data_IF_496799730650
#
_entry.id   IF_496799730650
#
_cell.length_a   1.000
_cell.length_b   1.000
_cell.length_c   1.000
_cell.angle_alpha   90.00
_cell.angle_beta   90.00
_cell.angle_gamma   90.00
#
_symmetry.space_group_name_H-M   'P 1'
#
loop_
_entity.id
_entity.type
_entity.pdbx_description
1 polymer ?
#
# COMPACT_ATOMS: atom_id res chain seq x y z
N UNK A 1 -22.33 52.80 44.64
CA UNK A 1 -21.18 51.89 43.98
C UNK A 1 -22.29 50.81 43.33
N UNK A 2 -22.12 50.97 41.99
CA UNK A 2 -22.56 49.90 41.13
C UNK A 2 -21.82 48.88 41.18
N UNK A 3 -21.92 47.42 41.86
CA UNK A 3 -21.62 46.22 41.82
C UNK A 3 -21.44 45.35 40.71
N UNK A 4 -20.52 44.93 40.16
CA UNK A 4 -20.32 44.32 38.84
C UNK A 4 -19.92 42.74 39.32
N UNK A 5 -20.10 42.23 38.05
CA UNK A 5 -19.64 40.85 38.03
C UNK A 5 -18.04 40.62 37.55
N UNK A 6 -17.16 39.89 38.12
CA UNK A 6 -15.74 39.73 37.64
C UNK A 6 -15.46 38.28 37.11
N UNK A 7 -15.76 37.88 35.67
CA UNK A 7 -15.63 36.59 35.64
C UNK A 7 -13.83 36.00 35.48
N UNK A 8 -13.49 35.30 35.89
CA UNK A 8 -12.33 34.70 35.78
C UNK A 8 -12.07 33.71 34.37
N UNK A 9 -11.33 33.32 34.01
CA UNK A 9 -10.56 32.13 33.45
C UNK A 9 -10.56 31.35 34.19
N UNK A 10 -10.03 29.67 33.98
CA UNK A 10 -9.96 28.50 34.96
C UNK A 10 -8.58 28.87 35.41
N UNK A 11 -7.74 29.67 34.59
CA UNK A 11 -5.87 30.11 35.20
C UNK A 11 -6.01 31.36 35.54
N UNK A 12 -7.31 31.70 36.44
CA UNK A 12 -7.28 32.94 37.16
C UNK A 12 -6.93 34.33 36.20
N UNK A 13 -7.11 34.40 35.13
CA UNK A 13 -6.95 35.77 34.11
C UNK A 13 -8.48 36.38 34.82
N UNK A 14 -8.58 37.78 34.75
CA UNK A 14 -9.73 38.59 34.24
C UNK A 14 -10.09 38.29 32.78
N UNK A 15 -11.66 37.33 32.72
CA UNK A 15 -11.75 37.40 31.10
C UNK A 15 -13.16 38.65 30.87
N UNK A 16 -14.03 39.10 31.66
CA UNK A 16 -14.81 40.02 31.40
C UNK A 16 -15.32 40.83 33.20
N UNK A 17 -15.85 41.78 32.76
CA UNK A 17 -16.60 42.83 33.79
C UNK A 17 -18.34 43.09 33.42
N UNK A 18 -18.88 42.61 34.69
CA UNK A 18 -20.62 42.68 33.81
C UNK A 18 -21.07 43.53 34.34
N UNK A 19 -21.43 44.84 34.01
CA UNK A 19 -22.27 46.00 35.18
C UNK A 19 -23.59 45.35 35.75
N UNK A 20 -23.75 45.95 36.54
CA UNK A 20 -25.30 45.39 36.95
C UNK A 20 -26.35 46.17 35.39
N UNK A 21 -27.42 45.29 35.83
CA UNK A 21 -28.65 45.50 34.86
C UNK A 21 -28.27 45.02 33.42
N UNK A 22 -26.86 44.56 32.93
CA UNK A 22 -26.71 44.73 31.83
C UNK A 22 -26.43 43.00 31.03
N UNK A 23 -26.75 42.19 29.99
CA UNK A 23 -26.52 41.61 29.53
C UNK A 23 -25.21 41.87 27.82
N UNK A 24 -24.06 40.84 28.38
CA UNK A 24 -22.69 41.28 27.69
C UNK A 24 -22.78 40.00 27.03
N UNK A 25 -23.43 39.99 25.48
CA UNK A 25 -23.72 38.87 24.21
C UNK A 25 -22.91 39.11 23.00
N UNK A 26 -22.83 38.02 22.28
CA UNK A 26 -21.86 37.86 20.97
C UNK A 26 -22.22 39.41 20.14
N UNK A 27 -23.54 39.92 20.26
CA UNK A 27 -23.89 40.74 19.10
C UNK A 27 -24.30 42.26 19.49
N UNK A 28 -23.27 42.52 20.89
CA UNK A 28 -23.64 43.63 21.68
C UNK A 28 -22.65 44.93 20.53
N UNK A 29 -22.99 46.16 19.91
CA UNK A 29 -22.52 46.88 19.20
C UNK A 29 -21.25 47.41 20.30
N UNK A 30 -20.00 47.31 19.51
CA UNK A 30 -19.05 48.36 20.45
C UNK A 30 -18.79 48.13 21.58
N UNK A 31 -18.77 46.56 21.95
CA UNK A 31 -17.95 46.05 23.15
C UNK A 31 -17.41 45.27 22.69
N UNK A 32 -16.13 44.18 23.64
CA UNK A 32 -15.61 43.11 23.60
C UNK A 32 -16.92 41.76 23.18
N UNK A 33 -16.83 41.12 22.19
CA UNK A 33 -17.77 40.55 22.31
C UNK A 33 -17.52 38.78 22.75
N UNK A 34 -18.83 38.26 23.69
CA UNK A 34 -18.51 36.85 24.23
C UNK A 34 -19.46 35.69 24.06
N UNK A 35 -18.75 34.54 24.26
CA UNK A 35 -19.19 33.71 22.98
C UNK A 35 -20.39 33.36 23.50
N UNK A 36 -20.71 33.23 25.07
CA UNK A 36 -22.48 33.22 25.43
C UNK A 36 -22.97 34.79 26.05
N UNK A 37 -24.05 34.76 26.17
CA UNK A 37 -24.66 35.47 26.99
C UNK A 37 -24.18 35.73 28.11
N UNK A 38 -23.43 36.50 28.85
CA UNK A 38 -22.95 37.11 30.37
C UNK A 38 -23.80 37.45 31.10
N UNK A 39 -25.08 37.33 32.08
CA UNK A 39 -25.73 38.19 33.01
C UNK A 39 -25.68 38.80 34.26
N UNK A 40 -25.45 40.45 33.79
CA UNK A 40 -25.17 40.82 35.09
C UNK A 40 -26.13 41.14 35.74
N UNK A 41 -25.59 41.46 37.31
CA UNK A 41 -26.43 41.36 38.50
C UNK A 41 -27.93 42.05 38.26
N UNK A 42 -28.74 41.86 38.82
CA UNK A 42 -30.65 42.12 38.75
C UNK A 42 -30.95 42.35 37.51
N UNK A 43 -30.37 41.80 36.37
CA UNK A 43 -30.59 42.10 35.28
C UNK A 43 -32.27 41.19 34.96
N UNK A 44 -33.23 41.69 34.81
CA UNK A 44 -34.84 41.22 34.14
C UNK A 44 -34.87 40.85 33.29
N UNK A 45 -35.55 39.92 32.54
CA UNK A 45 -35.56 38.98 31.29
C UNK A 45 -34.20 38.15 30.89
N UNK A 46 -33.81 37.78 31.96
CA UNK A 46 -32.14 37.09 31.46
C UNK A 46 -32.68 35.82 31.05
N UNK A 47 -33.96 35.37 30.98
CA UNK A 47 -33.81 33.80 30.74
C UNK A 47 -34.16 33.27 29.41
N UNK A 48 -34.59 34.22 28.84
CA UNK A 48 -34.33 33.82 27.30
C UNK A 48 -32.89 33.27 26.63
N UNK A 49 -32.22 34.64 27.33
CA UNK A 49 -30.12 34.53 27.07
C UNK A 49 -30.00 33.56 27.80
N UNK A 50 -30.34 32.90 28.59
CA UNK A 50 -29.64 31.93 29.32
C UNK A 50 -29.45 30.25 28.58
N UNK A 51 -30.99 30.52 28.06
CA UNK A 51 -31.47 28.96 27.80
C UNK A 51 -31.24 28.93 26.48
N UNK A 52 -30.81 30.41 25.91
CA UNK A 52 -30.15 30.32 24.21
C UNK A 52 -28.55 29.51 24.07
N UNK A 53 -28.12 30.41 25.59
CA UNK A 53 -26.70 29.74 25.72
C UNK A 53 -26.22 28.30 26.13
N UNK A 54 -27.56 27.67 26.63
CA UNK A 54 -27.41 26.12 27.21
C UNK A 54 -27.48 25.32 25.83
N UNK A 55 -28.59 25.67 24.55
CA UNK A 55 -28.89 25.07 23.35
C UNK A 55 -27.66 25.57 22.70
N UNK A 56 -26.73 26.69 22.43
CA UNK A 56 -25.61 26.96 21.99
C UNK A 56 -24.34 26.41 22.41
N UNK A 57 -23.97 25.65 23.84
CA UNK A 57 -23.01 25.06 24.48
C UNK A 57 -23.40 23.34 23.56
N UNK A 58 -24.92 23.02 23.79
CA UNK A 58 -25.15 21.74 23.40
C UNK A 58 -24.66 21.16 21.79
N UNK A 59 -25.15 22.40 20.86
CA UNK A 59 -25.13 21.90 19.48
C UNK A 59 -23.43 22.72 18.79
N UNK A 60 -22.09 22.72 19.87
CA UNK A 60 -21.13 23.22 20.18
C UNK A 60 -20.84 24.12 18.64
N UNK A 61 -21.83 25.08 19.00
CA UNK A 61 -22.12 26.53 18.46
C UNK A 61 -22.13 26.28 16.92
N UNK A 62 -22.70 25.34 16.25
CA UNK A 62 -22.97 24.99 15.20
C UNK A 62 -23.71 26.08 14.07
N UNK A 63 -22.31 26.73 13.20
CA UNK A 63 -22.72 27.39 12.74
C UNK A 63 -21.95 27.18 11.68
N UNK A 64 -22.67 28.14 9.97
CA UNK A 64 -21.23 28.28 9.24
C UNK A 64 -20.26 29.14 9.34
N UNK A 65 -20.28 30.03 10.30
CA UNK A 65 -19.62 31.49 10.52
C UNK A 65 -19.40 30.92 12.25
N UNK A 66 -18.15 31.89 11.84
CA UNK A 66 -17.31 31.44 13.06
C UNK A 66 -17.77 32.07 14.77
N UNK A 67 -17.76 31.61 15.51
CA UNK A 67 -18.68 32.03 17.00
C UNK A 67 -18.08 33.13 17.31
N UNK A 68 -18.73 34.53 17.34
CA UNK A 68 -18.30 35.58 17.83
C UNK A 68 -18.01 36.08 18.86
N UNK A 69 -16.58 36.37 19.55
CA UNK A 69 -15.99 36.49 20.14
C UNK A 69 -15.38 35.33 21.44
N UNK A 70 -15.13 34.22 20.36
CA UNK A 70 -14.52 32.96 20.70
C UNK A 70 -13.77 33.07 21.82
N UNK A 71 -13.44 32.04 22.62
CA UNK A 71 -12.34 31.86 23.59
C UNK A 71 -11.71 30.55 23.14
N UNK A 72 -10.05 30.95 23.38
CA UNK A 72 -9.31 29.74 23.75
C UNK A 72 -9.76 28.60 24.17
N UNK A 73 -9.75 27.28 23.16
CA UNK A 73 -10.05 26.08 23.84
C UNK A 73 -11.68 25.86 23.54
N UNK A 74 -12.49 26.88 22.87
CA UNK A 74 -13.55 26.52 22.44
C UNK A 74 -13.82 26.04 21.56
N UNK A 75 -14.87 24.95 21.28
CA UNK A 75 -15.36 24.14 20.39
C UNK A 75 -16.53 24.74 19.35
N UNK A 76 -16.11 24.76 17.76
CA UNK A 76 -17.04 25.01 16.89
C UNK A 76 -17.49 23.88 15.84
N UNK A 77 -18.48 23.41 15.71
CA UNK A 77 -19.33 22.69 14.92
C UNK A 77 -19.54 23.54 13.57
N UNK A 78 -18.23 23.65 12.47
CA UNK A 78 -18.63 24.54 11.16
C UNK A 78 -19.41 23.42 10.68
N UNK A 79 -20.81 23.95 10.06
CA UNK A 79 -21.53 23.18 9.33
C UNK A 79 -21.80 23.87 7.82
N UNK A 80 -21.27 23.44 6.94
CA UNK A 80 -21.33 23.89 5.47
C UNK A 80 -22.82 23.39 4.79
N UNK A 81 -23.80 22.80 5.20
CA UNK A 81 -24.60 21.92 4.62
C UNK A 81 -24.80 20.75 4.85
N UNK A 82 -24.24 20.21 3.49
CA UNK A 82 -23.22 18.39 3.26
C UNK A 82 -22.60 18.09 4.03
N UNK A 83 -21.58 18.48 4.63
CA UNK A 83 -20.31 18.24 5.50
C UNK A 83 -20.26 18.91 6.54
N UNK A 84 -19.31 18.57 8.19
CA UNK A 84 -19.11 19.23 8.41
C UNK A 84 -18.19 19.03 9.38
N UNK A 85 -17.53 20.31 10.34
CA UNK A 85 -15.87 19.63 10.78
C UNK A 85 -15.74 20.19 12.54
N UNK A 86 -15.02 19.61 13.39
CA UNK A 86 -15.16 20.09 14.66
C UNK A 86 -13.97 20.53 14.63
N UNK A 87 -13.98 21.91 15.00
CA UNK A 87 -12.56 22.99 15.25
C UNK A 87 -12.68 23.29 16.72
N UNK A 88 -11.86 23.47 16.97
CA UNK A 88 -11.21 23.87 18.49
C UNK A 88 -10.46 25.48 17.93
N UNK A 89 -10.88 26.29 18.80
CA UNK A 89 -10.27 27.62 18.54
C UNK A 89 -8.90 27.67 19.46
N UNK A 90 -7.68 28.06 18.58
CA UNK A 90 -6.45 28.01 19.58
C UNK A 90 -5.79 29.50 20.13
N UNK A 91 -6.59 30.59 20.01
CA UNK A 91 -6.90 31.89 20.10
C UNK A 91 -7.82 32.61 20.92
N UNK A 92 -7.67 33.90 21.02
CA UNK A 92 -8.64 34.19 21.48
C UNK A 92 -9.52 34.92 20.79
N UNK A 93 -10.66 35.53 20.03
CA UNK A 93 -11.24 35.78 18.81
C UNK A 93 -11.02 35.65 17.60
N UNK A 94 -10.70 34.43 17.72
CA UNK A 94 -10.40 34.06 16.42
C UNK A 94 -11.18 33.35 14.91
N UNK A 95 -10.43 34.57 13.81
CA UNK A 95 -11.16 34.78 12.94
C UNK A 95 -11.93 33.54 11.94
N UNK A 96 -13.10 34.30 11.06
CA UNK A 96 -13.31 33.14 9.96
C UNK A 96 -12.47 32.53 9.54
N UNK A 97 -12.05 31.42 9.23
CA UNK A 97 -11.06 30.54 8.68
C UNK A 97 -11.15 30.75 6.85
N UNK A 98 -10.52 31.65 6.55
CA UNK A 98 -10.86 32.30 5.02
C UNK A 98 -9.66 31.83 4.17
N UNK A 99 -8.46 32.18 5.05
CA UNK A 99 -7.04 32.66 4.63
C UNK A 99 -5.85 31.56 5.25
N UNK A 100 -4.88 31.76 5.17
CA UNK A 100 -3.67 30.76 5.79
C UNK A 100 -3.66 30.76 7.14
N UNK A 101 -3.77 32.59 7.44
CA UNK A 101 -3.22 32.86 9.00
C UNK A 101 -4.60 32.98 9.87
N UNK A 102 -6.00 33.21 8.98
CA UNK A 102 -6.89 33.01 9.50
C UNK A 102 -7.72 31.25 10.01
N UNK A 103 -6.98 30.32 8.98
CA UNK A 103 -6.74 29.13 9.55
C UNK A 103 -6.15 28.38 10.52
N UNK A 104 -4.56 29.30 10.89
CA UNK A 104 -4.15 29.14 11.77
C UNK A 104 -4.28 29.25 13.36
N UNK A 105 -5.55 29.90 13.07
CA UNK A 105 -6.15 30.66 14.42
C UNK A 105 -7.34 29.04 15.13
N UNK A 106 -7.90 27.93 14.14
CA UNK A 106 -8.12 27.15 14.51
C UNK A 106 -7.20 25.34 14.11
N UNK A 107 -7.57 25.00 15.24
CA UNK A 107 -7.27 23.65 14.82
C UNK A 107 -8.15 22.80 14.15
N UNK A 108 -8.48 21.39 13.58
CA UNK A 108 -9.45 20.52 13.20
C UNK A 108 -9.13 19.63 13.95
N UNK A 109 -10.40 19.04 14.67
CA UNK A 109 -10.12 17.84 15.80
C UNK A 109 -10.63 16.99 14.08
N UNK A 110 -9.42 16.18 13.77
CA UNK A 110 -9.84 15.22 12.76
C UNK A 110 -10.72 14.34 13.35
N UNK A 111 -12.28 13.91 12.87
CA UNK A 111 -13.14 12.70 12.64
C UNK A 111 -12.98 12.03 11.83
N UNK A 112 -12.27 10.62 11.77
CA UNK A 112 -11.81 10.49 10.87
C UNK A 112 -13.41 9.89 10.75
N UNK A 113 -13.89 9.56 9.44
CA UNK A 113 -15.16 9.45 8.93
C UNK A 113 -14.80 8.93 7.64
N UNK A 114 -15.75 7.70 6.88
CA UNK A 114 -15.66 7.41 5.33
C UNK A 114 -16.49 8.34 4.97
N UNK A 115 -15.77 9.03 3.49
CA UNK A 115 -16.46 9.44 2.39
C UNK A 115 -16.08 8.79 1.19
N UNK A 116 -17.69 8.74 0.69
CA UNK A 116 -17.29 8.14 -0.72
C UNK A 116 -16.64 8.75 -1.41
N UNK A 117 -16.76 9.98 -1.48
CA UNK A 117 -15.85 11.08 -2.64
C UNK A 117 -14.91 12.00 -1.48
N UNK A 118 -13.86 12.67 -1.95
CA UNK A 118 -12.89 13.36 -1.50
C UNK A 118 -13.75 14.93 -1.22
N UNK A 119 -14.10 15.48 0.73
CA UNK A 119 -14.47 16.77 0.48
C UNK A 119 -13.73 17.56 -0.32
N UNK A 120 -14.35 18.82 -0.71
CA UNK A 120 -13.67 20.07 -1.10
C UNK A 120 -12.90 20.43 -0.36
N UNK A 121 -11.47 21.02 -0.98
CA UNK A 121 -10.82 21.15 -0.42
C UNK A 121 -10.46 22.82 0.04
N UNK A 122 -11.46 23.43 -0.91
CA UNK A 122 -12.08 24.81 -0.70
C UNK A 122 -12.03 25.08 0.87
N UNK A 123 -13.45 24.15 0.90
CA UNK A 123 -14.38 24.95 2.13
C UNK A 123 -13.34 23.80 3.64
N UNK A 124 -12.98 23.29 3.16
CA UNK A 124 -12.27 22.09 4.17
C UNK A 124 -11.16 23.01 5.21
N UNK A 125 -10.57 22.58 6.56
CA UNK A 125 -10.11 23.18 7.75
C UNK A 125 -8.40 22.49 6.71
N UNK A 126 -7.21 22.76 6.64
CA UNK A 126 -6.17 22.30 7.09
C UNK A 126 -5.76 21.56 8.16
N UNK A 127 -5.48 19.87 7.93
CA UNK A 127 -5.29 18.78 9.02
C UNK A 127 -5.88 18.00 9.12
N UNK A 128 -7.48 18.39 8.42
CA UNK A 128 -8.10 17.38 8.45
C UNK A 128 -8.22 16.10 7.74
N UNK A 129 -8.30 14.96 8.41
CA UNK A 129 -8.31 13.73 8.05
C UNK A 129 -9.67 12.95 7.41
N UNK A 130 -9.26 12.04 6.49
CA UNK A 130 -10.92 11.41 6.04
C UNK A 130 -10.46 9.74 5.06
N UNK A 131 -11.05 9.05 5.49
CA UNK A 131 -11.03 7.66 4.75
C UNK A 131 -12.05 7.61 3.43
N UNK A 132 -11.64 7.19 2.63
CA UNK A 132 -12.31 7.53 1.24
C UNK A 132 -12.24 5.82 0.57
N UNK A 133 -13.22 6.16 -0.23
CA UNK A 133 -13.12 4.44 -1.16
C UNK A 133 -13.70 3.15 -0.32
N UNK A 134 -14.51 3.76 0.24
CA UNK A 134 -15.31 2.92 1.15
C UNK A 134 -14.48 2.18 2.81
N UNK A 135 -13.53 3.27 3.07
CA UNK A 135 -12.46 2.88 3.78
C UNK A 135 -11.19 2.85 3.76
N UNK A 136 -10.67 2.06 2.22
CA UNK A 136 -9.68 1.80 1.49
C UNK A 136 -8.25 3.06 2.15
N UNK A 137 -8.58 4.06 1.57
CA UNK A 137 -7.32 5.17 1.74
C UNK A 137 -7.62 6.40 2.75
N UNK A 138 -6.37 6.33 3.31
CA UNK A 138 -6.68 7.34 4.33
C UNK A 138 -6.21 8.85 3.54
N UNK A 139 -7.02 9.98 3.64
CA UNK A 139 -6.47 11.06 3.06
C UNK A 139 -5.98 12.50 4.25
N UNK A 140 -5.05 12.99 4.02
CA UNK A 140 -4.95 14.18 4.82
C UNK A 140 -4.84 15.84 3.97
N UNK A 141 -6.13 16.25 4.32
CA UNK A 141 -5.52 17.91 3.99
C UNK A 141 -4.50 19.05 4.34
N UNK A 142 -3.69 19.02 3.16
CA UNK A 142 -2.22 20.10 3.57
C UNK A 142 -2.25 21.35 2.77
N UNK A 143 -1.11 21.67 3.00
CA UNK A 143 -0.80 23.34 3.02
C UNK A 143 -1.28 23.45 1.46
N UNK A 144 -1.87 24.33 0.71
CA UNK A 144 -2.55 24.57 -0.07
C UNK A 144 -3.62 24.11 -0.53
N UNK A 145 -4.72 23.95 0.27
CA UNK A 145 -6.33 22.98 0.02
C UNK A 145 -6.21 21.75 -0.81
N UNK A 146 -5.26 20.67 -1.24
CA UNK A 146 -4.69 20.16 -1.57
C UNK A 146 -4.52 19.02 -0.61
N UNK A 147 -5.43 17.63 -1.23
CA UNK A 147 -5.60 16.40 -0.33
C UNK A 147 -4.33 15.32 -0.85
N UNK A 148 -3.94 15.26 0.22
CA UNK A 148 -2.61 14.14 0.29
C UNK A 148 -3.12 12.81 1.03
N UNK A 149 -2.99 11.76 0.00
CA UNK A 149 -2.93 10.35 0.71
C UNK A 149 -1.79 9.50 0.90
N UNK A 150 -2.37 9.49 2.69
CA UNK A 150 -1.19 8.41 3.03
C UNK A 150 -1.30 6.92 2.78
N UNK A 151 -0.24 6.83 2.37
CA UNK A 151 -0.24 5.29 1.80
C UNK A 151 -0.20 4.62 2.65
N UNK A 152 -1.24 4.07 3.12
CA UNK A 152 -1.11 2.88 4.38
C UNK A 152 -1.16 1.57 3.77
N UNK A 153 -0.99 1.11 2.27
CA UNK A 153 -0.24 -0.12 1.80
C UNK A 153 1.02 0.21 1.17
N UNK A 154 1.99 -0.40 0.80
CA UNK A 154 3.25 -0.92 0.15
C UNK A 154 2.36 -1.26 -1.63
N UNK A 155 2.76 -0.31 -2.37
CA UNK A 155 2.54 -0.84 -3.47
C UNK A 155 2.96 -1.95 -4.21
N UNK A 156 1.87 -3.29 -4.43
CA UNK A 156 1.86 -4.42 -4.56
C UNK A 156 2.15 -4.86 -5.57
N UNK A 157 2.16 -4.26 -7.00
CA UNK A 157 2.85 -4.40 -8.10
C UNK A 157 4.40 -4.19 -8.25
N UNK A 158 4.79 -4.08 -6.96
CA UNK A 158 6.42 -3.42 -7.42
C UNK A 158 7.27 -4.56 -5.90
N UNK A 159 6.72 -5.39 -4.96
CA UNK A 159 7.41 -6.22 -4.24
C UNK A 159 6.60 -7.47 -3.98
N UNK A 160 6.88 -8.62 -4.49
CA UNK A 160 6.79 -10.08 -3.85
C UNK A 160 7.25 -10.69 -3.16
N UNK A 161 6.94 -10.81 -2.31
CA UNK A 161 7.40 -12.12 -1.06
C UNK A 161 6.27 -13.97 -0.68
N UNK A 162 7.33 -14.39 -1.31
CA UNK A 162 6.31 -15.71 -0.86
C UNK A 162 7.22 -17.00 -0.77
N UNK A 163 6.39 -18.14 0.32
CA UNK A 163 7.47 -19.67 0.24
C UNK A 163 7.13 -19.61 -1.23
N UNK A 164 7.56 -21.21 -1.86
CA UNK A 164 8.12 -21.74 -2.85
C UNK A 164 7.30 -22.97 -2.80
N UNK A 165 6.11 -23.15 -3.64
CA UNK A 165 6.19 -24.73 -3.27
C UNK A 165 7.30 -25.38 -3.93
N UNK A 166 7.59 -26.60 -3.14
CA UNK A 166 8.55 -27.68 -3.49
C UNK A 166 7.97 -28.88 -4.34
N UNK A 167 8.82 -29.30 -5.38
CA UNK A 167 8.36 -29.79 -6.71
C UNK A 167 9.35 -31.95 -5.97
N UNK A 168 8.22 -32.40 -5.00
CA UNK A 168 8.64 -33.46 -4.42
C UNK A 168 8.01 -34.21 -5.60
N UNK A 169 9.42 -35.35 -5.11
CA UNK A 169 8.87 -36.51 -6.11
C UNK A 169 7.10 -37.12 -5.73
N UNK A 170 6.84 -37.97 -7.38
CA UNK A 170 5.19 -37.90 -6.83
C UNK A 170 5.07 -38.89 -5.52
N UNK A 171 3.96 -38.49 -5.43
CA UNK A 171 4.00 -39.47 -3.92
C UNK A 171 4.82 -39.56 -2.45
N UNK A 172 5.84 -38.41 -2.55
CA UNK A 172 6.55 -38.88 -2.01
C UNK A 172 6.82 -37.04 -0.56
N UNK A 173 7.53 -36.76 -0.13
CA UNK A 173 7.24 -35.63 0.51
C UNK A 173 9.23 -35.34 0.61
N UNK A 174 9.47 -35.77 -0.05
CA UNK A 174 11.09 -35.68 -0.17
C UNK A 174 11.65 -35.73 -2.11
N UNK A 175 12.72 -34.87 -2.60
CA UNK A 175 13.26 -34.84 -3.44
C UNK A 175 14.16 -36.38 -3.52
N UNK A 176 14.45 -37.03 -4.17
CA UNK A 176 15.13 -38.32 -4.14
C UNK A 176 16.28 -38.25 -5.01
N UNK A 177 17.28 -37.81 -4.95
CA UNK A 177 18.65 -37.49 -5.98
C UNK A 177 19.40 -39.00 -6.18
N UNK A 178 19.77 -39.30 -7.09
CA UNK A 178 20.73 -40.65 -7.36
C UNK A 178 21.56 -40.23 -7.91
N UNK A 179 22.62 -41.24 -8.39
CA UNK A 179 24.16 -41.24 -9.22
C UNK A 179 23.51 -40.67 -10.72
N UNK A 180 22.23 -41.50 -11.30
CA UNK A 180 21.73 -41.58 -12.45
C UNK A 180 20.91 -39.97 -12.69
N UNK A 181 20.67 -39.37 -11.56
CA UNK A 181 19.53 -38.51 -11.83
C UNK A 181 20.23 -37.39 -10.50
N UNK A 182 21.24 -36.85 -10.74
CA UNK A 182 21.81 -36.08 -9.42
C UNK A 182 21.43 -34.60 -9.37
N UNK A 183 20.73 -34.40 -10.71
CA UNK A 183 20.19 -32.59 -10.66
C UNK A 183 18.80 -32.52 -11.11
N UNK A 184 18.31 -31.70 -9.99
CA UNK A 184 16.81 -32.11 -10.13
C UNK A 184 16.12 -30.63 -10.14
N UNK A 185 15.00 -30.64 -10.61
CA UNK A 185 14.20 -29.52 -10.12
C UNK A 185 13.17 -29.26 -8.48
N UNK A 186 13.85 -28.40 -7.97
CA UNK A 186 13.71 -28.39 -5.88
C UNK A 186 12.17 -26.97 -6.31
N UNK A 187 12.16 -26.23 -6.75
CA UNK A 187 10.44 -25.36 -6.93
C UNK A 187 10.84 -24.57 -7.88
N UNK A 188 9.80 -23.92 -8.84
CA UNK A 188 9.59 -23.12 -9.48
C UNK A 188 8.62 -21.68 -9.01
N UNK A 189 9.55 -20.73 -10.14
CA UNK A 189 8.34 -19.70 -9.82
C UNK A 189 8.19 -18.54 -10.91
N UNK A 190 6.57 -18.30 -10.98
CA UNK A 190 6.54 -17.68 -11.80
C UNK A 190 6.07 -18.41 -13.34
N UNK A 191 4.58 -18.32 -13.94
CA UNK A 191 4.58 -19.64 -15.14
C UNK A 191 3.80 -18.31 -16.13
N UNK A 192 3.73 -17.39 -15.89
CA UNK A 192 3.52 -16.22 -16.78
C UNK A 192 2.72 -15.25 -16.62
N UNK A 193 2.54 -13.99 -17.38
CA UNK A 193 1.51 -12.53 -17.30
C UNK A 193 0.57 -13.02 -17.49
N UNK A 194 -0.37 -12.05 -17.22
CA UNK A 194 -1.68 -12.69 -17.48
C UNK A 194 -2.09 -11.71 -19.12
N UNK A 195 -2.95 -12.55 -19.52
CA UNK A 195 -3.73 -12.36 -21.06
C UNK A 195 -5.09 -12.02 -20.58
N UNK A 196 -5.44 -10.58 -21.71
CA UNK A 196 -6.90 -10.17 -21.78
C UNK A 196 -7.51 -9.98 -22.81
N UNK A 197 -8.52 -10.24 -23.30
CA UNK A 197 -9.47 -10.05 -24.64
C UNK A 197 -9.89 -8.42 -24.82
N UNK A 198 -9.44 -7.73 -25.94
CA UNK A 198 -9.62 -6.01 -25.60
C UNK A 198 -11.59 -6.56 -26.66
N UNK A 199 -11.97 -5.39 -26.74
CA UNK A 199 -13.11 -5.09 -27.24
C UNK A 199 -13.11 -5.81 -28.93
N UNK A 200 -12.24 -5.43 -29.29
CA UNK A 200 -12.42 -6.44 -30.86
C UNK A 200 -12.15 -7.82 -30.80
N UNK A 201 -12.46 -8.88 -29.64
CA UNK A 201 -11.65 -10.17 -29.73
C UNK A 201 -10.08 -10.52 -29.61
N UNK A 202 -9.37 -9.34 -29.50
CA UNK A 202 -7.81 -10.24 -29.75
C UNK A 202 -7.39 -10.04 -28.45
N UNK A 203 -6.51 -11.16 -28.09
CA UNK A 203 -5.87 -11.52 -26.74
C UNK A 203 -4.26 -10.83 -27.25
N UNK A 204 -4.43 -9.63 -25.73
CA UNK A 204 -3.56 -9.03 -25.66
C UNK A 204 -2.53 -8.90 -24.19
N UNK A 205 -1.39 -9.33 -24.14
CA UNK A 205 -0.48 -8.89 -23.41
C UNK A 205 -0.48 -7.67 -22.73
N UNK A 206 -1.27 -6.93 -21.82
CA UNK A 206 -1.22 -6.24 -21.02
C UNK A 206 0.00 -5.80 -20.26
N UNK A 207 0.23 -4.95 -19.52
CA UNK A 207 1.13 -4.18 -18.15
C UNK A 207 -0.21 -4.71 -17.37
N UNK A 208 -0.37 -6.01 -16.66
CA UNK A 208 -0.82 -6.44 -15.92
C UNK A 208 -0.81 -6.10 -14.29
N UNK A 209 -1.79 -6.21 -13.52
CA UNK A 209 -1.35 -6.28 -11.79
C UNK A 209 -0.59 -7.29 -11.29
N UNK A 210 -0.04 -7.70 -11.86
CA UNK A 210 1.02 -9.50 -11.68
C UNK A 210 2.31 -8.93 -11.49
N UNK A 211 2.79 -9.81 -10.31
CA UNK A 211 4.28 -9.49 -9.85
C UNK A 211 5.65 -8.81 -11.75
N UNK A 212 5.03 -9.23 -12.19
CA UNK A 212 6.32 -9.22 -13.66
C UNK A 212 5.16 -8.34 -14.71
N UNK A 213 5.88 -7.16 -14.48
CA UNK A 213 5.70 -5.85 -15.54
C UNK A 213 6.86 -6.03 -16.75
N UNK A 214 6.73 -6.28 -18.35
CA UNK A 214 7.26 -6.06 -19.39
C UNK A 214 8.00 -5.04 -19.52
N UNK A 215 9.52 -4.67 -20.13
CA UNK A 215 10.13 -3.93 -19.83
C UNK A 215 10.73 -3.37 -18.18
N UNK A 216 10.92 -3.87 -17.27
CA UNK A 216 11.01 -3.78 -15.64
C UNK A 216 12.27 -4.59 -15.71
N UNK A 217 13.27 -3.91 -14.85
CA UNK A 217 14.68 -5.09 -13.89
C UNK A 217 14.00 -5.38 -12.66
N UNK A 218 14.24 -6.46 -12.10
CA UNK A 218 13.85 -6.92 -10.74
C UNK A 218 15.34 -7.44 -10.26
N UNK A 219 15.01 -7.19 -8.96
CA UNK A 219 15.93 -7.56 -8.24
C UNK A 219 14.91 -9.26 -7.34
N UNK A 220 15.95 -10.19 -7.21
CA UNK A 220 15.49 -11.03 -6.45
C UNK A 220 16.36 -11.58 -5.19
N UNK A 221 15.64 -12.00 -4.26
CA UNK A 221 16.62 -12.75 -3.11
C UNK A 221 16.02 -13.97 -2.89
N UNK A 222 16.30 -15.33 -2.75
CA UNK A 222 16.14 -16.35 -2.33
C UNK A 222 16.82 -16.75 -1.25
N UNK A 223 16.26 -17.43 0.00
CA UNK A 223 16.80 -18.04 1.31
C UNK A 223 16.09 -18.99 1.05
N UNK A 224 17.11 -20.38 0.48
CA UNK A 224 17.07 -21.68 0.63
C UNK A 224 17.40 -22.27 1.76
N UNK A 225 16.59 -23.46 2.70
CA UNK A 225 17.29 -23.75 3.24
C UNK A 225 17.43 -25.42 3.20
N UNK A 226 18.22 -26.50 3.14
CA UNK A 226 18.15 -27.87 2.45
C UNK A 226 18.70 -28.60 3.64
N UNK A 227 17.38 -30.01 4.34
CA UNK A 227 18.21 -30.79 5.03
C UNK A 227 17.82 -31.93 4.41
N UNK A 228 18.86 -33.05 4.91
CA UNK A 228 18.93 -34.30 4.50
C UNK A 228 17.36 -34.81 5.53
N UNK A 229 16.35 -36.17 4.75
CA UNK A 229 16.11 -36.80 5.18
C UNK A 229 15.87 -38.33 5.03
N UNK A 230 15.86 -39.05 6.06
CA UNK A 230 15.55 -40.26 5.99
C UNK A 230 13.92 -40.86 5.78
N UNK A 231 13.60 -41.86 4.94
CA UNK A 231 12.24 -42.51 5.31
C UNK A 231 12.30 -44.01 5.76
N UNK A 232 11.88 -43.90 6.98
CA UNK A 232 11.66 -45.23 7.70
C UNK A 232 10.19 -45.69 7.65
N UNK A 233 9.76 -46.60 6.82
CA UNK A 233 8.51 -47.11 6.88
C UNK A 233 7.64 -46.21 6.63
N UNK A 234 7.90 -45.23 5.49
CA UNK A 234 6.59 -44.25 5.33
C UNK A 234 6.37 -42.86 6.25
N UNK A 235 7.28 -42.96 7.37
CA UNK A 235 7.87 -41.08 8.28
C UNK A 235 8.61 -41.18 8.09
N UNK A 236 8.74 -39.35 7.45
CA UNK A 236 10.15 -38.89 7.57
C UNK A 236 10.48 -38.17 8.46
N UNK A 237 11.89 -38.69 8.81
CA UNK A 237 12.46 -38.20 9.90
C UNK A 237 13.66 -37.63 9.12
N UNK A 238 13.76 -36.19 10.37
CA UNK A 238 15.09 -35.32 9.66
C UNK A 238 16.29 -35.86 9.88
N UNK A 239 16.88 -35.47 9.43
CA UNK A 239 18.66 -36.45 9.63
C UNK A 239 19.13 -34.26 10.30
N UNK A 240 19.15 -33.58 11.24
CA UNK A 240 19.29 -31.81 11.09
C UNK A 240 21.17 -32.11 11.06
N UNK A 241 21.44 -32.53 11.54
CA UNK A 241 23.45 -32.37 11.54
C UNK A 241 23.48 -31.90 10.14
N UNK A 242 22.59 -33.01 8.84
CA UNK A 242 23.19 -32.62 7.68
C UNK A 242 21.97 -31.35 6.87
N UNK A 243 22.65 -29.85 6.89
CA UNK A 243 21.61 -29.30 6.45
C UNK A 243 22.40 -28.34 5.71
N UNK A 244 21.98 -27.17 4.61
CA UNK A 244 22.90 -25.89 4.30
C UNK A 244 21.57 -25.17 3.83
N UNK A 245 21.76 -24.31 4.21
CA UNK A 245 21.34 -22.72 4.05
C UNK A 245 22.56 -22.16 2.58
N UNK A 246 21.28 -21.47 1.55
CA UNK A 246 22.05 -20.83 0.69
C UNK A 246 21.40 -18.99 0.70
N UNK A 247 22.14 -18.29 0.46
CA UNK A 247 21.34 -16.99 0.23
C UNK A 247 21.57 -16.52 -1.45
N UNK A 248 21.22 -16.56 -2.29
CA UNK A 248 20.88 -16.32 -3.36
C UNK A 248 20.50 -14.86 -3.52
N UNK A 249 21.64 -13.99 -4.22
CA UNK A 249 20.89 -12.61 -4.80
C UNK A 249 21.37 -12.33 -6.08
N UNK A 250 20.21 -11.98 -6.98
CA UNK A 250 20.68 -11.55 -8.61
C UNK A 250 19.67 -10.52 -8.78
N UNK A 251 19.45 -10.52 -10.33
CA UNK A 251 18.73 -9.65 -10.68
C UNK A 251 18.64 -10.12 -12.19
N UNK A 252 17.69 -10.28 -12.80
CA UNK A 252 17.01 -9.85 -14.39
C UNK A 252 15.87 -9.35 -14.65
N UNK A 253 15.87 -9.07 -16.56
CA UNK A 253 14.99 -8.22 -17.33
C UNK A 253 14.43 -9.35 -17.55
N UNK A 254 13.13 -8.55 -17.57
CA UNK A 254 11.68 -9.09 -18.12
C UNK A 254 11.44 -8.03 -19.38
N UNK A 255 11.76 -9.03 -21.04
CA UNK A 255 11.90 -8.30 -22.36
C UNK A 255 10.94 -7.22 -22.16
N UNK A 256 11.30 -6.08 -22.50
CA UNK A 256 11.02 -4.72 -23.47
C UNK A 256 10.62 -4.95 -24.95
N UNK A 257 9.27 -4.87 -25.04
CA UNK A 257 8.89 -4.25 -26.37
C UNK A 257 7.55 -3.36 -26.13
N UNK A 258 7.22 -2.25 -26.52
CA UNK A 258 6.26 -1.36 -26.32
C UNK A 258 5.07 -1.55 -26.28
N UNK A 259 4.26 -0.15 -26.43
CA UNK A 259 2.55 -0.73 -26.62
C UNK A 259 2.31 -1.13 -28.19
N UNK A 260 1.40 -2.40 -28.15
CA UNK A 260 1.42 -3.16 -29.12
C UNK A 260 -0.11 -2.65 -29.69
N UNK A 261 -0.54 -2.17 -31.01
CA UNK A 261 -1.70 -1.93 -31.45
C UNK A 261 -1.74 -2.79 -32.25
N UNK A 262 -2.84 -4.21 -32.16
CA UNK A 262 -2.90 -5.17 -33.31
C UNK A 262 -3.68 -4.98 -34.73
N UNK A 263 -2.72 -5.10 -35.58
CA UNK A 263 -3.05 -4.86 -37.18
C UNK A 263 -2.31 -3.81 -37.84
N UNK A 264 -1.57 -2.96 -36.80
CA UNK A 264 -0.55 -2.07 -37.23
C UNK A 264 1.08 -2.61 -37.43
N UNK A 265 1.59 -3.32 -36.29
CA UNK A 265 2.26 -3.92 -35.93
C UNK A 265 2.70 -5.47 -36.34
N UNK A 266 3.70 -5.96 -36.87
CA UNK A 266 3.87 -7.38 -36.61
C UNK A 266 3.78 -8.06 -35.22
N UNK A 267 3.46 -9.48 -35.59
CA UNK A 267 3.33 -10.04 -34.51
C UNK A 267 5.17 -10.12 -33.81
N UNK A 268 6.01 -10.22 -34.52
CA UNK A 268 7.43 -10.82 -34.23
C UNK A 268 7.83 -9.39 -33.30
N UNK A 269 7.27 -8.62 -33.04
CA UNK A 269 7.10 -7.14 -32.12
C UNK A 269 7.07 -7.14 -30.55
N UNK A 270 5.98 -8.26 -30.59
CA UNK A 270 5.52 -8.33 -29.13
C UNK A 270 6.10 -9.06 -27.83
N UNK A 271 6.35 -8.70 -27.07
CA UNK A 271 7.24 -9.06 -25.86
C UNK A 271 6.83 -10.22 -25.74
N UNK A 272 7.82 -11.13 -25.50
CA UNK A 272 8.18 -12.44 -25.48
C UNK A 272 8.24 -12.63 -23.64
N UNK A 273 7.09 -13.32 -23.34
CA UNK A 273 7.46 -13.29 -21.77
C UNK A 273 8.19 -14.41 -21.46
N UNK A 274 8.84 -15.52 -22.00
CA UNK A 274 9.47 -16.33 -21.78
C UNK A 274 11.44 -15.52 -21.49
N UNK A 275 11.40 -14.03 -22.06
CA UNK A 275 12.40 -13.52 -22.29
C UNK A 275 12.90 -13.04 -21.25
N UNK A 276 13.34 -13.66 -19.90
CA UNK A 276 13.81 -13.36 -18.71
C UNK A 276 15.23 -13.29 -19.11
N UNK A 277 16.03 -12.69 -19.19
CA UNK A 277 17.38 -12.42 -19.23
C UNK A 277 17.94 -12.31 -17.80
N UNK A 278 18.83 -12.99 -17.56
CA UNK A 278 19.57 -13.45 -16.26
C UNK A 278 20.32 -12.15 -16.06
N UNK A 279 21.06 -10.69 -15.48
CA UNK A 279 21.90 -9.88 -15.79
C UNK A 279 23.40 -10.24 -14.81
N UNK A 280 22.49 -10.81 -13.26
CA UNK A 280 23.84 -11.05 -12.28
C UNK A 280 23.19 -11.86 -11.23
N UNK A 281 23.88 -12.86 -11.02
CA UNK A 281 23.86 -13.53 -9.77
C UNK A 281 24.80 -13.50 -8.96
N UNK A 282 25.08 -13.98 -7.03
CA UNK A 282 25.85 -13.24 -6.28
C UNK A 282 25.15 -15.13 -5.00
N UNK A 283 25.90 -16.10 -5.12
CA UNK A 283 25.27 -16.85 -4.12
C UNK A 283 26.49 -16.86 -2.95
N UNK A 284 25.82 -17.04 -1.61
CA UNK A 284 26.42 -17.05 -0.58
C UNK A 284 25.95 -18.44 0.03
N UNK A 285 27.18 -19.04 0.41
CA UNK A 285 26.91 -20.21 1.08
C UNK A 285 26.75 -20.17 2.19
N UNK A 286 25.91 -20.71 3.50
CA UNK A 286 26.24 -20.70 4.70
C UNK A 286 26.63 -22.18 5.59
N UNK A 287 27.57 -22.58 6.43
CA UNK A 287 28.26 -24.01 6.70
C UNK A 287 27.14 -24.82 6.42
N UNK A 288 27.61 -26.31 6.02
CA UNK A 288 26.99 -27.32 6.14
C UNK A 288 28.13 -28.66 6.57
N UNK A 289 27.54 -29.22 6.75
CA UNK A 289 28.70 -30.85 7.46
C UNK A 289 28.79 -31.63 6.64
N UNK A 290 28.19 -31.51 5.11
CA UNK A 290 28.38 -32.19 3.69
C UNK A 290 28.44 -31.21 2.76
N UNK A 291 29.65 -31.55 2.19
CA UNK A 291 29.91 -30.23 1.28
C UNK A 291 29.34 -30.66 -0.29
N UNK A 292 28.91 -32.16 -0.62
CA UNK A 292 28.31 -32.06 -1.80
C UNK A 292 27.22 -31.59 -2.61
N UNK A 293 26.48 -31.21 -1.64
CA UNK A 293 24.95 -30.59 -2.01
C UNK A 293 25.24 -28.90 -2.75
N UNK A 294 24.68 -28.65 -3.63
CA UNK A 294 24.30 -27.25 -4.33
C UNK A 294 23.15 -27.42 -4.84
N UNK A 295 23.19 -26.10 -4.93
CA UNK A 295 21.65 -25.42 -5.54
C UNK A 295 22.28 -24.56 -6.62
N UNK A 296 21.41 -24.29 -7.83
CA UNK A 296 21.29 -23.29 -8.80
C UNK A 296 20.17 -23.11 -9.22
N UNK A 297 20.59 -21.35 -9.45
CA UNK A 297 18.97 -20.56 -10.44
C UNK A 297 19.62 -20.95 -11.92
N UNK A 298 18.18 -21.26 -12.45
CA UNK A 298 17.77 -21.75 -13.55
C UNK A 298 16.99 -20.64 -14.45
N UNK A 299 17.38 -19.60 -14.57
CA UNK A 299 16.74 -18.66 -15.84
C UNK A 299 16.76 -19.14 -17.21
N UNK A 300 15.34 -19.46 -17.84
CA UNK A 300 15.43 -20.54 -19.03
C UNK A 300 15.33 -19.05 -19.93
N UNK A 301 16.20 -19.00 -20.79
CA UNK A 301 15.85 -18.15 -21.87
C UNK A 301 15.05 -18.57 -22.93
N UNK A 302 14.84 -18.19 -24.22
CA UNK A 302 14.00 -18.71 -25.26
C UNK A 302 13.67 -20.25 -25.42
N UNK A 303 12.74 -20.45 -25.98
CA UNK A 303 12.29 -22.10 -26.49
C UNK A 303 12.87 -21.58 -28.12
N UNK A 304 13.45 -22.29 -28.46
CA UNK A 304 13.96 -22.47 -29.93
C UNK A 304 13.47 -23.24 -30.39
N UNK A 305 12.75 -24.03 -30.20
CA UNK A 305 11.49 -25.14 -30.68
C UNK A 305 10.43 -23.89 -31.49
N UNK A 306 9.83 -22.98 -30.78
CA UNK A 306 8.54 -22.20 -30.78
C UNK A 306 8.69 -21.73 -32.04
N UNK A 307 7.98 -21.46 -33.39
CA UNK A 307 8.13 -20.95 -34.68
C UNK A 307 7.99 -18.99 -33.88
N UNK A 308 8.73 -18.72 -34.56
CA UNK A 308 8.98 -17.07 -34.19
C UNK A 308 8.04 -16.63 -34.92
N UNK A 309 7.32 -15.15 -33.98
CA UNK A 309 6.05 -14.42 -34.51
C UNK A 309 6.10 -14.17 -35.75
N UNK A 310 5.14 -14.32 -36.38
CA UNK A 310 5.25 -13.87 -37.98
C UNK A 310 3.86 -13.84 -38.54
N UNK A 311 3.68 -12.31 -39.21
CA UNK A 311 2.61 -11.94 -39.78
C UNK A 311 1.87 -10.69 -38.44
N UNK A 312 0.67 -10.25 -39.19
CA UNK A 312 0.20 -9.17 -39.01
C UNK A 312 -1.43 -9.75 -38.29
N UNK A 313 -2.14 -10.74 -38.80
CA UNK A 313 -3.47 -11.39 -38.52
C UNK A 313 -3.62 -11.71 -37.21
N UNK A 314 -5.05 -11.81 -37.00
CA UNK A 314 -5.16 -12.49 -35.38
C UNK A 314 -4.96 -13.66 -35.16
N UNK A 315 -4.56 -14.43 -36.32
CA UNK A 315 -4.57 -15.92 -35.97
C UNK A 315 -2.85 -15.92 -35.70
N UNK A 316 -2.09 -15.04 -36.06
CA UNK A 316 -0.71 -15.23 -35.63
C UNK A 316 -0.47 -14.71 -34.38
N UNK A 317 -1.36 -13.63 -34.01
CA UNK A 317 -1.36 -13.43 -32.50
C UNK A 317 -1.95 -14.50 -31.70
N UNK A 318 -2.52 -14.74 -31.71
CA UNK A 318 -3.03 -15.84 -30.83
C UNK A 318 -2.25 -17.19 -30.69
N UNK A 319 -1.75 -17.87 -31.63
CA UNK A 319 -0.99 -18.70 -31.82
C UNK A 319 -0.02 -18.74 -31.21
N UNK A 320 1.09 -17.50 -31.34
CA UNK A 320 1.84 -16.99 -30.44
C UNK A 320 2.00 -17.04 -28.94
N UNK A 321 0.72 -16.41 -28.79
CA UNK A 321 0.78 -16.51 -27.11
C UNK A 321 0.19 -18.10 -26.46
N UNK A 322 -0.66 -18.55 -27.32
CA UNK A 322 -0.91 -20.36 -26.98
C UNK A 322 0.43 -21.10 -26.95
N UNK A 323 1.55 -21.10 -27.88
CA UNK A 323 2.50 -21.91 -28.20
C UNK A 323 3.36 -21.16 -26.94
N UNK A 324 3.34 -19.69 -26.73
CA UNK A 324 4.62 -19.49 -25.33
C UNK A 324 3.91 -20.11 -24.26
N UNK A 325 2.72 -20.03 -23.43
CA UNK A 325 2.13 -20.55 -22.57
C UNK A 325 2.44 -22.59 -22.76
N UNK A 326 2.39 -23.11 -23.83
CA UNK A 326 2.63 -24.40 -23.96
C UNK A 326 3.56 -24.48 -24.10
N UNK A 327 4.92 -23.96 -23.98
CA UNK A 327 6.17 -24.30 -23.86
C UNK A 327 6.61 -25.43 -22.91
N UNK A 328 7.19 -26.40 -23.36
CA UNK A 328 7.76 -26.99 -22.37
C UNK A 328 8.82 -26.73 -21.18
N UNK A 329 9.54 -25.34 -21.67
CA UNK A 329 10.44 -24.37 -21.02
C UNK A 329 9.72 -23.60 -19.79
N UNK A 330 10.32 -23.81 -18.31
CA UNK A 330 9.40 -22.33 -17.47
C UNK A 330 8.88 -21.23 -18.01
N UNK A 331 8.48 -20.74 -17.62
CA UNK A 331 8.40 -19.11 -17.66
C UNK A 331 8.68 -18.39 -16.63
N UNK A 332 10.08 -18.26 -16.24
CA UNK A 332 10.00 -17.70 -15.10
C UNK A 332 11.64 -18.36 -14.63
N UNK A 333 11.87 -18.22 -13.64
CA UNK A 333 12.81 -19.47 -12.80
C UNK A 333 12.80 -20.24 -12.14
N UNK A 334 13.86 -21.19 -12.19
CA UNK A 334 13.47 -22.36 -11.64
C UNK A 334 14.25 -22.83 -10.57
N UNK A 335 14.30 -23.36 -9.48
CA UNK A 335 15.52 -23.56 -8.43
C UNK A 335 16.13 -25.15 -8.67
N UNK A 336 16.97 -25.50 -9.36
CA UNK A 336 17.45 -26.97 -9.38
C UNK A 336 18.98 -26.81 -7.83
N UNK A 337 18.30 -28.32 -7.60
CA UNK A 337 19.27 -28.90 -6.98
C UNK A 337 20.42 -29.86 -7.09
N UNK A 338 21.32 -29.87 -6.90
CA UNK A 338 22.66 -30.81 -7.07
C UNK A 338 23.39 -31.60 -6.23
N UNK A 339 23.57 -33.01 -6.13
CA UNK A 339 24.20 -33.54 -5.58
C UNK A 339 25.57 -34.39 -6.39
N UNK A 340 26.60 -33.59 -5.78
CA UNK A 340 27.87 -34.66 -6.19
C UNK A 340 28.23 -36.15 -5.45
N UNK A 341 28.94 -36.46 -6.23
CA UNK A 341 29.89 -37.48 -5.54
C UNK A 341 28.82 -38.97 -5.00
N UNK A 342 28.06 -38.64 -5.69
CA UNK A 342 27.57 -40.16 -5.45
C UNK A 342 27.46 -41.66 -6.40
N UNK A 343 27.83 -42.67 -5.26
CA UNK A 343 28.50 -43.95 -6.33
C UNK A 343 27.03 -44.46 -6.19
N UNK A 344 27.45 -45.80 -7.34
CA UNK A 344 26.29 -46.87 -8.02
C UNK A 344 25.74 -47.11 -6.60
N UNK A 345 24.27 -46.90 -6.96
CA UNK A 345 23.55 -47.29 -6.03
C UNK A 345 22.66 -46.90 -4.50
N UNK A 346 23.63 -45.65 -4.40
CA UNK A 346 23.57 -44.17 -3.57
C UNK A 346 22.50 -43.69 -4.31
N UNK A 347 21.25 -43.29 -2.44
CA UNK A 347 20.48 -41.99 -2.99
C UNK A 347 20.01 -41.13 -1.53
N UNK A 348 20.17 -40.01 -2.03
CA UNK A 348 19.67 -38.94 -1.05
C UNK A 348 18.54 -38.25 -0.98
N UNK A 349 18.17 -38.18 0.00
CA UNK A 349 16.79 -37.62 0.02
C UNK A 349 16.63 -36.58 1.12
N UNK A 350 15.95 -35.15 -0.07
CA UNK A 350 16.01 -34.04 0.37
C UNK A 350 14.90 -33.20 0.66
N UNK A 351 14.50 -32.42 2.31
CA UNK A 351 13.48 -31.62 2.34
C UNK A 351 13.81 -29.99 1.98
N UNK A 352 13.83 -29.26 1.06
CA UNK A 352 13.82 -27.87 1.06
C UNK A 352 12.67 -27.07 1.63
N UNK A 353 13.14 -25.44 1.27
CA UNK A 353 12.37 -24.41 1.76
C UNK A 353 12.97 -23.35 1.08
N UNK A 354 12.42 -22.81 0.16
CA UNK A 354 12.66 -21.49 -0.65
C UNK A 354 11.68 -20.32 -0.41
N UNK A 355 12.37 -19.55 0.15
CA UNK A 355 11.83 -18.10 0.62
C UNK A 355 11.74 -16.92 -0.80
N UNK A 356 11.72 -16.53 -1.46
CA UNK A 356 11.39 -16.09 -2.64
C UNK A 356 10.52 -14.15 -2.25
N UNK A 357 12.23 -13.26 -2.13
CA UNK A 357 11.57 -11.76 -2.47
C UNK A 357 11.84 -11.23 -3.71
N UNK A 358 10.99 -10.24 -4.53
CA UNK A 358 11.28 -9.68 -5.42
C UNK A 358 11.15 -8.06 -5.07
N UNK A 359 11.98 -7.76 -5.99
CA UNK A 359 11.76 -5.93 -6.01
C UNK A 359 11.77 -5.55 -7.22
N UNK A 360 10.72 -4.36 -8.07
CA UNK A 360 10.81 -3.91 -9.43
C UNK A 360 11.67 -2.53 -8.66
N UNK A 361 12.09 -2.51 -10.12
CA UNK A 361 12.67 -0.78 -10.51
C UNK A 361 12.08 0.03 -11.04
N UNK A 362 10.88 1.52 -10.46
CA UNK A 362 10.31 2.20 -11.24
C UNK A 362 10.74 2.10 -12.24
N UNK A 363 9.91 1.62 -13.84
CA UNK A 363 10.52 2.63 -15.06
C UNK A 363 10.78 4.01 -14.74
N UNK A 364 11.66 4.31 -15.26
CA UNK A 364 11.93 5.52 -15.02
C UNK A 364 11.07 6.78 -16.33
N UNK A 365 9.80 7.55 -15.75
CA UNK A 365 8.99 8.30 -16.70
C UNK A 365 8.03 8.03 -16.77
N UNK A 366 7.04 7.76 -15.77
CA UNK A 366 5.63 8.17 -15.78
C UNK A 366 5.10 9.58 -15.01
#
# INVERSE_FOLDING_TARGET
MSVNYTIYRSNGSVYATIPNNVILGPNQPGSNPVPLNLVGRNKVSYGQAWNENFLHLVENFSSASAPRGNVNGQLWYRNTGSTGELLISLVDNARQPADMVSEAEWASIPMITVFNTVPDGENSVMGRMVLTSNGDSLRVLMKNKEWREIQTSRPENKEYSSLLDINYDNGKKYIEFTQSNSTKPIAYFNLGGTSQVDTNNWTTLTNGTGVFEFGSNYFYELKIMIREVNDSSGEIVSLPYNSKTFFIKGQFYVDNQGTFVPGSVGASQMPDPRRITQLESIKDVITSSRPNWDVNIVINGVDPSIPNPNGTSKADYENWVINSLNSNKNLGFRVDGSISNLTAGESVKLQASVLLNITGIPIIGV
#
